data_IF_359200535894
#
_entry.id   IF_359200535894
#
_cell.length_a   1.000
_cell.length_b   1.000
_cell.length_c   1.000
_cell.angle_alpha   90.00
_cell.angle_beta   90.00
_cell.angle_gamma   90.00
#
_symmetry.space_group_name_H-M   'P 1'
#
loop_
_entity.id
_entity.type
_entity.pdbx_description
1 polymer ?
#
# COMPACT_ATOMS: atom_id res chain seq x y z
N UNK A 1 -20.95 11.53 40.92
CA UNK A 1 -20.22 11.78 39.68
C UNK A 1 -19.97 10.51 39.00
N UNK A 2 -21.12 10.92 37.46
CA UNK A 2 -21.43 9.64 36.53
C UNK A 2 -19.65 9.93 35.76
N UNK A 3 -18.84 8.65 35.72
CA UNK A 3 -18.17 8.27 35.11
C UNK A 3 -18.42 8.15 33.51
N UNK A 4 -18.86 9.39 33.08
CA UNK A 4 -18.63 9.32 31.35
C UNK A 4 -17.36 8.60 30.49
N UNK A 5 -18.01 7.58 30.65
CA UNK A 5 -16.91 7.03 29.79
C UNK A 5 -16.41 7.52 28.64
N UNK A 6 -15.52 7.87 28.03
CA UNK A 6 -15.22 8.69 27.00
C UNK A 6 -14.39 7.57 25.96
N UNK A 7 -15.55 7.16 25.28
CA UNK A 7 -15.08 6.41 24.09
C UNK A 7 -14.12 6.65 23.15
N UNK A 8 -12.93 6.41 23.14
CA UNK A 8 -12.26 6.77 22.19
C UNK A 8 -12.22 6.16 20.82
N UNK A 9 -12.34 7.02 19.52
CA UNK A 9 -12.27 6.84 18.53
C UNK A 9 -10.71 6.04 18.19
N UNK A 10 -10.91 5.11 17.72
CA UNK A 10 -9.32 4.32 17.62
C UNK A 10 -9.24 4.70 16.26
N UNK A 11 -8.31 5.83 15.94
CA UNK A 11 -7.92 6.73 14.53
C UNK A 11 -6.24 5.93 14.78
N UNK A 12 -6.44 4.91 13.76
CA UNK A 12 -5.48 4.10 13.03
C UNK A 12 -5.88 2.62 12.18
N UNK A 13 -6.57 2.92 11.46
CA UNK A 13 -7.24 2.14 10.12
C UNK A 13 -5.48 1.41 9.85
N UNK A 14 -5.52 0.13 9.72
CA UNK A 14 -4.46 -0.56 8.83
C UNK A 14 -4.61 -0.19 7.43
N UNK A 15 -4.29 1.30 6.90
CA UNK A 15 -4.53 1.94 5.77
C UNK A 15 -3.27 0.58 4.56
N UNK A 16 -4.26 0.24 3.77
CA UNK A 16 -3.18 -0.73 2.67
C UNK A 16 -3.54 0.53 1.37
N UNK A 17 -2.09 0.20 0.72
CA UNK A 17 -2.14 0.78 -0.30
C UNK A 17 -1.76 -0.41 -1.67
N UNK A 18 -2.64 -0.29 -2.87
CA UNK A 18 -1.89 -0.76 -3.66
C UNK A 18 -0.99 0.14 -4.74
N UNK A 19 0.53 -0.67 -4.90
CA UNK A 19 1.14 0.06 -6.05
C UNK A 19 1.02 -0.85 -7.36
N UNK A 20 1.37 0.11 -8.29
CA UNK A 20 1.20 -0.30 -9.41
C UNK A 20 2.36 -0.11 -10.38
N UNK A 21 3.45 -1.08 -10.89
CA UNK A 21 4.50 -0.56 -11.53
C UNK A 21 4.27 -1.39 -13.19
N UNK A 22 4.75 -0.94 -14.25
CA UNK A 22 5.66 -1.25 -15.60
C UNK A 22 6.61 -1.89 -15.74
N UNK A 23 6.44 -3.90 -15.52
CA UNK A 23 7.43 -3.69 -16.40
C UNK A 23 7.62 -4.74 -17.93
N UNK A 24 8.33 -4.45 -18.23
CA UNK A 24 9.09 -4.84 -19.87
C UNK A 24 8.82 -6.33 -19.64
N UNK A 25 8.09 -6.57 -20.54
CA UNK A 25 7.96 -8.26 -20.96
C UNK A 25 9.76 -8.84 -22.13
N UNK A 26 10.89 -9.63 -21.51
CA UNK A 26 11.65 -9.65 -21.98
C UNK A 26 11.15 -10.27 -23.46
N UNK A 27 9.97 -11.52 -23.34
CA UNK A 27 9.69 -12.41 -24.80
C UNK A 27 9.57 -11.60 -25.70
N UNK A 28 8.50 -10.31 -25.30
CA UNK A 28 7.39 -9.79 -26.39
C UNK A 28 8.23 -8.10 -26.30
N UNK A 29 8.82 -7.43 -25.50
CA UNK A 29 9.20 -6.21 -25.23
C UNK A 29 7.95 -5.08 -24.62
N UNK A 30 7.07 -5.55 -24.39
CA UNK A 30 5.58 -5.37 -24.73
C UNK A 30 5.54 -5.18 -22.92
N UNK A 31 5.12 -4.10 -22.48
CA UNK A 31 4.85 -3.38 -20.90
C UNK A 31 3.38 -4.05 -20.43
N UNK A 32 3.82 -5.30 -19.53
CA UNK A 32 2.63 -5.46 -18.78
C UNK A 32 2.87 -4.16 -17.22
N UNK A 33 1.92 -4.32 -16.34
CA UNK A 33 1.09 -4.06 -15.55
C UNK A 33 1.33 -4.73 -14.01
N UNK A 34 2.09 -4.77 -13.41
CA UNK A 34 2.41 -5.65 -11.45
C UNK A 34 1.98 -4.69 -10.44
N UNK A 35 0.40 -5.34 -9.77
CA UNK A 35 -0.04 -4.51 -8.77
C UNK A 35 0.57 -5.57 -7.62
N UNK A 36 0.80 -4.68 -6.07
CA UNK A 36 0.68 -5.63 -5.13
C UNK A 36 0.47 -4.91 -3.81
N UNK A 37 -0.59 -5.62 -3.04
CA UNK A 37 -0.64 -4.54 -1.84
C UNK A 37 -0.39 -4.50 -0.71
N UNK A 38 0.61 -3.45 -0.52
CA UNK A 38 1.49 -3.19 0.72
C UNK A 38 0.95 -2.15 1.82
N UNK A 39 1.85 -1.72 2.97
CA UNK A 39 2.27 -0.88 3.72
C UNK A 39 2.56 -0.07 3.23
N UNK A 40 1.88 1.81 3.33
CA UNK A 40 1.65 2.93 2.28
C UNK A 40 3.71 3.21 2.42
N UNK A 41 4.41 3.23 3.75
CA UNK A 41 5.73 3.01 4.13
C UNK A 41 6.98 2.14 2.66
N UNK A 42 6.37 1.45 2.42
CA UNK A 42 7.21 -0.01 2.02
C UNK A 42 7.07 0.83 0.88
N UNK A 43 5.79 1.34 -0.37
CA UNK A 43 5.75 2.00 -1.39
C UNK A 43 6.76 2.21 -2.44
N UNK A 44 7.71 2.86 -1.74
CA UNK A 44 8.90 3.32 -2.49
C UNK A 44 9.99 2.69 -3.04
N UNK A 45 10.33 1.72 -1.68
CA UNK A 45 11.30 0.61 -1.70
C UNK A 45 11.13 -0.31 -2.92
N UNK A 46 9.65 -0.51 -2.80
CA UNK A 46 9.01 -1.22 -4.03
C UNK A 46 9.33 -1.02 -5.42
N UNK A 47 8.92 0.48 -5.55
CA UNK A 47 8.88 1.09 -6.77
C UNK A 47 10.48 1.39 -7.25
N UNK A 48 11.25 1.20 -6.32
CA UNK A 48 12.75 1.57 -6.70
C UNK A 48 13.28 0.29 -7.19
N UNK A 49 13.01 -0.92 -6.76
CA UNK A 49 13.63 -2.00 -7.30
C UNK A 49 13.31 -2.27 -8.57
N UNK A 50 14.42 -2.07 -9.27
CA UNK A 50 14.27 -2.80 -10.90
C UNK A 50 13.94 -4.17 -11.27
#
# INVERSE_FOLDING_TARGET
MAKKSVASLQTGSKRLTKAIKMVKSEKTGAYTFVESIMAPDVVNDWLNKQ
#
